data_IF_360328259745
#
_entry.id   IF_360328259745
#
_cell.length_a   1.000
_cell.length_b   1.000
_cell.length_c   1.000
_cell.angle_alpha   90.00
_cell.angle_beta   90.00
_cell.angle_gamma   90.00
#
_symmetry.space_group_name_H-M   'P 1'
#
loop_
_entity.id
_entity.type
_entity.pdbx_description
1 polymer ?
#
# COMPACT_ATOMS: atom_id res chain seq x y z
N UNK A 1 -12.06 18.33 -7.51
CA UNK A 1 -10.08 17.90 -8.10
C UNK A 1 -10.58 15.78 -8.37
N UNK A 2 -11.10 15.36 -7.81
CA UNK A 2 -10.85 13.94 -7.57
C UNK A 2 -10.96 12.82 -8.44
N UNK A 3 -12.07 13.30 -9.89
CA UNK A 3 -12.83 12.12 -10.51
C UNK A 3 -11.75 11.52 -11.68
N UNK A 4 -10.36 12.15 -11.55
CA UNK A 4 -9.02 12.11 -13.37
C UNK A 4 -8.36 11.65 -12.30
N UNK A 5 -8.01 11.66 -11.34
CA UNK A 5 -6.57 10.32 -10.69
C UNK A 5 -7.16 9.10 -10.58
N UNK A 6 -8.32 8.80 -10.56
CA UNK A 6 -9.11 7.36 -10.26
C UNK A 6 -9.12 6.40 -11.73
N UNK A 7 -8.93 7.55 -12.78
CA UNK A 7 -8.76 6.62 -14.09
C UNK A 7 -7.05 5.63 -14.08
N UNK A 8 -6.27 6.34 -13.29
CA UNK A 8 -4.43 5.75 -13.48
C UNK A 8 -4.72 4.65 -12.33
N UNK A 9 -4.99 4.77 -11.36
CA UNK A 9 -5.14 4.13 -10.39
C UNK A 9 -6.10 2.29 -10.36
N UNK A 10 -6.74 2.44 -11.42
CA UNK A 10 -7.91 1.36 -11.38
C UNK A 10 -6.85 0.29 -12.57
N UNK A 11 -6.19 0.89 -13.84
CA UNK A 11 -5.67 0.31 -14.71
C UNK A 11 -4.39 -0.12 -13.66
N UNK A 12 -3.39 0.67 -12.64
CA UNK A 12 -2.02 0.58 -12.17
C UNK A 12 -2.80 -1.08 -10.89
N UNK A 13 -3.65 -0.94 -10.45
CA UNK A 13 -4.42 -1.85 -9.43
C UNK A 13 -4.49 -2.87 -10.19
N UNK A 14 -5.30 -2.85 -10.89
CA UNK A 14 -5.09 -4.40 -11.91
C UNK A 14 -3.87 -4.84 -12.52
N UNK A 15 -3.25 -3.81 -12.98
CA UNK A 15 -1.76 -4.46 -13.24
C UNK A 15 -0.52 -5.01 -11.78
N UNK A 16 -1.36 -4.30 -10.58
CA UNK A 16 -0.69 -4.88 -9.07
C UNK A 16 -1.13 -6.14 -9.19
N UNK A 17 -2.63 -6.52 -9.33
CA UNK A 17 -3.55 -7.57 -8.77
C UNK A 17 -2.26 -8.95 -10.16
N UNK A 18 -2.30 -8.65 -11.61
CA UNK A 18 -2.31 -9.90 -12.19
C UNK A 18 -1.04 -9.47 -11.54
N UNK A 19 -0.07 -8.56 -11.16
CA UNK A 19 1.52 -9.17 -10.80
C UNK A 19 1.45 -9.66 -9.25
N UNK A 20 0.54 -9.81 -8.73
CA UNK A 20 0.82 -10.72 -7.43
C UNK A 20 0.12 -12.32 -7.66
N UNK A 21 -1.05 -12.37 -8.14
CA UNK A 21 -1.58 -13.27 -8.44
C UNK A 21 -1.06 -14.27 -9.96
N UNK A 22 -0.17 -13.76 -10.93
CA UNK A 22 0.49 -14.42 -12.01
C UNK A 22 0.71 -15.78 -11.87
N UNK A 23 1.32 -16.11 -10.35
CA UNK A 23 1.84 -17.71 -10.47
C UNK A 23 0.44 -19.04 -10.38
N UNK A 24 -0.66 -18.23 -9.89
CA UNK A 24 -1.96 -19.23 -9.73
C UNK A 24 -2.84 -19.35 -11.16
N UNK A 25 -2.21 -18.15 -12.26
CA UNK A 25 -3.20 -18.32 -13.70
C UNK A 25 -2.78 -18.38 -14.92
N UNK A 26 -1.11 -18.21 -15.01
CA UNK A 26 -0.30 -18.40 -15.44
C UNK A 26 1.33 -18.95 -15.49
N UNK A 27 0.88 -20.02 -15.05
CA UNK A 27 2.36 -20.36 -14.77
C UNK A 27 3.33 -21.12 -15.37
N UNK A 28 3.09 -21.56 -16.58
CA UNK A 28 3.85 -22.30 -17.43
C UNK A 28 3.84 -21.37 -18.91
N UNK A 29 3.64 -19.82 -18.49
CA UNK A 29 4.24 -18.68 -19.78
C UNK A 29 5.39 -18.61 -20.23
N UNK A 30 5.15 -18.89 -21.25
CA UNK A 30 6.48 -18.36 -22.75
C UNK A 30 6.70 -17.07 -22.57
N UNK A 31 5.56 -16.45 -21.88
CA UNK A 31 6.09 -14.98 -21.57
C UNK A 31 7.97 -14.67 -21.01
N UNK A 32 8.45 -14.16 -21.52
CA UNK A 32 10.15 -13.61 -21.01
C UNK A 32 10.12 -13.45 -19.72
N UNK A 33 8.69 -11.82 -19.21
CA UNK A 33 8.89 -11.44 -18.10
C UNK A 33 7.94 -12.13 -16.78
N UNK A 34 7.31 -13.80 -17.47
CA UNK A 34 6.31 -13.96 -16.43
C UNK A 34 7.15 -15.77 -16.84
N UNK A 35 8.37 -16.14 -17.12
CA UNK A 35 9.00 -17.14 -17.19
C UNK A 35 9.35 -17.00 -15.44
N UNK A 36 9.46 -18.20 -15.00
CA UNK A 36 9.84 -17.99 -13.47
C UNK A 36 11.63 -17.98 -13.44
N UNK A 37 12.46 -17.76 -14.24
CA UNK A 37 13.64 -17.24 -13.94
C UNK A 37 13.66 -15.94 -13.99
N UNK A 38 13.27 -15.54 -14.63
CA UNK A 38 12.87 -13.69 -15.47
C UNK A 38 11.97 -12.81 -14.76
N UNK A 39 11.11 -13.85 -13.93
CA UNK A 39 10.28 -12.47 -12.94
C UNK A 39 11.11 -11.67 -12.13
N UNK A 40 12.33 -11.49 -11.67
CA UNK A 40 12.34 -10.84 -10.91
C UNK A 40 12.75 -9.33 -11.70
N UNK A 41 12.78 -9.39 -13.34
CA UNK A 41 12.73 -8.52 -14.22
C UNK A 41 11.41 -8.10 -14.17
N UNK A 42 10.20 -8.72 -14.08
CA UNK A 42 9.18 -8.26 -13.89
C UNK A 42 8.92 -7.19 -13.39
N UNK A 43 9.61 -7.27 -11.99
CA UNK A 43 9.21 -7.01 -10.89
C UNK A 43 10.31 -5.11 -11.15
N UNK A 44 10.99 -5.41 -11.25
CA UNK A 44 12.38 -4.66 -11.94
C UNK A 44 11.40 -3.24 -12.94
N UNK A 45 10.93 -4.07 -13.80
CA UNK A 45 10.01 -3.32 -14.56
C UNK A 45 9.00 -2.73 -14.10
N UNK A 46 8.60 -3.01 -13.14
CA UNK A 46 7.67 -2.43 -12.34
C UNK A 46 7.32 -1.77 -11.70
N UNK A 47 8.97 -1.48 -11.11
CA UNK A 47 8.91 -0.21 -10.27
C UNK A 47 9.77 1.41 -10.97
N UNK A 48 10.46 1.07 -12.52
CA UNK A 48 10.28 2.59 -12.98
C UNK A 48 8.80 2.74 -13.71
N UNK A 49 7.95 2.18 -13.97
CA UNK A 49 6.50 2.08 -14.38
C UNK A 49 5.52 3.43 -12.85
N UNK A 50 5.65 2.14 -12.02
CA UNK A 50 5.26 3.18 -10.93
C UNK A 50 5.75 4.74 -10.74
N UNK A 51 7.21 4.81 -10.35
CA UNK A 51 7.91 5.86 -10.83
C UNK A 51 7.06 6.92 -11.56
N UNK A 52 7.54 6.28 -12.98
CA UNK A 52 6.89 7.56 -14.10
C UNK A 52 4.98 7.58 -14.03
N UNK A 53 4.67 6.69 -13.46
CA UNK A 53 3.15 7.39 -13.04
C UNK A 53 3.11 8.10 -11.64
N UNK A 54 3.65 8.45 -11.10
CA UNK A 54 4.11 9.06 -10.10
C UNK A 54 4.26 10.66 -10.45
N UNK A 55 5.52 10.61 -11.49
CA UNK A 55 5.86 11.54 -12.25
C UNK A 55 4.80 12.70 -12.75
N UNK A 56 4.17 11.65 -14.00
CA UNK A 56 2.92 11.81 -14.33
C UNK A 56 1.86 12.82 -13.57
N UNK A 57 1.38 11.76 -12.23
CA UNK A 57 0.44 12.87 -11.82
C UNK A 57 1.00 14.10 -11.08
N UNK A 58 2.52 14.29 -10.77
CA UNK A 58 2.88 15.68 -10.24
C UNK A 58 2.56 16.35 -11.30
N UNK A 59 3.41 15.64 -12.52
CA UNK A 59 3.24 17.13 -13.72
C UNK A 59 1.95 17.76 -14.08
N UNK A 60 0.97 16.70 -14.63
CA UNK A 60 -0.42 17.09 -15.06
C UNK A 60 -1.27 17.64 -14.05
N UNK A 61 -0.78 18.14 -13.02
CA UNK A 61 -1.63 19.34 -11.62
C UNK A 61 -2.60 18.43 -11.25
N UNK A 62 -2.39 17.10 -11.18
CA UNK A 62 -3.54 16.57 -10.31
C UNK A 62 -3.24 16.77 -8.31
N UNK A 63 -1.98 17.24 -8.04
CA UNK A 63 -1.72 17.51 -6.92
C UNK A 63 -1.16 18.91 -6.43
N UNK A 64 -1.44 19.68 -5.45
CA UNK A 64 -1.79 21.47 -5.48
C UNK A 64 0.01 21.21 -4.63
N UNK A 65 0.50 22.27 -4.67
CA UNK A 65 1.77 22.78 -4.21
C UNK A 65 1.83 22.16 -2.99
N UNK A 66 1.02 22.15 -2.06
CA UNK A 66 0.55 22.11 -0.55
C UNK A 66 0.35 20.45 -0.49
N UNK A 67 -0.17 20.14 -1.26
CA UNK A 67 -0.69 18.89 -1.32
C UNK A 67 1.24 17.98 -1.36
N UNK A 68 1.83 18.15 -2.44
CA UNK A 68 2.92 17.64 -3.11
C UNK A 68 4.06 18.19 -1.36
N UNK A 69 3.98 19.17 -0.80
CA UNK A 69 4.75 19.66 0.30
C UNK A 69 4.34 18.71 1.59
N UNK A 70 2.81 18.38 1.61
CA UNK A 70 2.49 16.85 2.82
C UNK A 70 3.05 16.00 2.37
N UNK A 71 2.77 15.51 1.47
CA UNK A 71 3.29 14.56 0.75
C UNK A 71 4.79 14.17 1.30
N UNK A 72 5.53 14.77 1.27
CA UNK A 72 6.97 15.24 1.30
C UNK A 72 7.21 15.00 2.82
N UNK A 73 6.76 15.31 3.58
CA UNK A 73 6.69 15.46 5.05
C UNK A 73 6.17 14.35 5.87
N UNK A 74 5.10 13.61 5.39
CA UNK A 74 4.58 12.43 5.79
C UNK A 74 5.19 11.54 5.63
N UNK A 75 5.99 11.40 4.05
CA UNK A 75 6.78 10.22 3.66
C UNK A 75 7.83 10.52 4.14
N UNK A 76 8.80 11.48 4.58
CA UNK A 76 9.84 11.44 5.93
C UNK A 76 9.59 10.84 7.16
N UNK A 77 8.25 11.31 7.50
CA UNK A 77 8.03 10.71 8.80
C UNK A 77 7.73 9.25 8.72
N UNK A 78 7.28 8.50 7.59
CA UNK A 78 6.88 7.58 7.57
C UNK A 78 8.59 6.59 7.28
N UNK A 79 9.34 7.11 6.35
CA UNK A 79 10.82 6.86 6.40
C UNK A 79 11.30 6.37 7.71
N UNK A 80 11.48 7.56 8.50
CA UNK A 80 11.91 7.47 10.01
C UNK A 80 11.03 6.20 11.00
N UNK A 81 9.74 6.40 10.78
CA UNK A 81 9.37 4.78 11.48
C UNK A 81 9.27 3.48 11.24
N UNK A 82 9.88 3.53 9.68
CA UNK A 82 10.06 2.62 9.02
C UNK A 82 11.74 1.99 9.45
N UNK A 83 12.76 2.86 9.45
CA UNK A 83 14.01 2.72 10.58
C UNK A 83 13.72 2.21 12.43
N UNK A 84 12.20 2.31 12.73
CA UNK A 84 12.38 1.94 14.17
C UNK A 84 11.74 0.30 14.26
N UNK A 85 11.10 0.41 13.13
CA UNK A 85 10.75 -1.39 13.12
C UNK A 85 11.65 -1.99 12.08
N UNK A 86 12.59 -1.48 11.30
CA UNK A 86 13.81 -2.87 11.05
C UNK A 86 14.53 -3.51 11.96
N UNK A 87 14.61 -4.65 11.64
CA UNK A 87 14.76 -5.93 12.11
C UNK A 87 14.09 -6.71 13.66
N UNK A 88 12.89 -6.21 14.14
CA UNK A 88 12.11 -6.24 15.00
C UNK A 88 11.02 -7.21 14.33
N UNK A 89 10.40 -8.36 15.07
CA UNK A 89 9.39 -9.36 14.44
C UNK A 89 8.04 -8.83 14.49
N UNK A 90 7.71 -8.36 13.74
CA UNK A 90 6.40 -7.45 13.12
C UNK A 90 6.29 -6.20 14.19
N UNK A 91 7.46 -5.23 14.37
CA UNK A 91 7.28 -3.65 15.09
C UNK A 91 7.33 -2.69 13.48
N UNK A 92 5.92 -2.96 13.28
CA UNK A 92 6.36 -2.06 11.96
C UNK A 92 4.95 -1.26 12.41
N UNK A 93 6.14 0.34 12.78
CA UNK A 93 5.01 1.52 12.63
C UNK A 93 4.81 2.56 11.71
N UNK A 94 4.95 2.05 10.89
CA UNK A 94 4.48 2.52 9.73
C UNK A 94 3.18 2.53 9.02
N UNK A 95 2.34 1.25 9.27
CA UNK A 95 1.05 0.89 8.99
C UNK A 95 0.16 1.76 9.74
N UNK A 96 0.44 2.27 10.90
CA UNK A 96 -1.00 2.65 11.74
C UNK A 96 -0.76 4.52 10.89
N UNK A 97 0.26 5.44 10.90
CA UNK A 97 0.76 6.35 10.06
C UNK A 97 0.07 6.90 8.75
N UNK A 98 0.13 5.54 7.94
CA UNK A 98 -0.44 5.41 6.79
C UNK A 98 -1.76 5.17 6.65
N UNK A 99 -2.40 4.44 7.30
CA UNK A 99 -3.86 4.11 7.44
C UNK A 99 -4.95 5.70 7.94
N UNK A 100 -4.00 6.11 9.01
CA UNK A 100 -4.39 7.66 9.69
C UNK A 100 -4.07 8.75 8.38
N UNK A 101 -3.30 8.89 7.87
CA UNK A 101 -3.21 9.48 7.16
C UNK A 101 -3.90 9.44 5.80
N UNK A 102 -4.05 8.15 4.64
CA UNK A 102 -5.33 7.85 4.00
C UNK A 102 -6.51 8.13 4.42
N UNK A 103 -6.65 7.63 5.85
CA UNK A 103 -8.55 8.13 5.80
C UNK A 103 -9.04 9.72 5.98
N UNK A 104 -8.17 10.42 6.35
CA UNK A 104 -8.22 11.96 6.64
C UNK A 104 -7.80 12.64 4.81
N UNK A 105 -6.82 12.52 4.17
CA UNK A 105 -6.56 12.96 3.41
C UNK A 105 -7.04 12.27 1.62
N UNK A 106 -7.79 10.96 1.86
CA UNK A 106 -8.68 10.33 0.75
C UNK A 106 -7.75 8.93 0.11
N UNK A 107 -8.16 8.32 -0.89
CA UNK A 107 -7.47 7.53 -1.34
C UNK A 107 -6.90 7.74 -2.19
N UNK A 108 -6.76 8.49 -3.18
CA UNK A 108 -5.92 9.07 -3.73
C UNK A 108 -4.44 9.57 -3.34
N UNK A 109 -4.57 10.62 -2.38
CA UNK A 109 -3.47 10.89 -1.62
C UNK A 109 -2.62 9.22 -0.32
N UNK A 110 -3.75 8.70 -0.31
CA UNK A 110 -3.20 7.87 0.34
C UNK A 110 -1.96 6.44 -0.23
N UNK A 111 -3.06 6.38 -1.25
CA UNK A 111 -2.08 5.42 -2.74
C UNK A 111 -0.59 5.90 -2.58
N UNK A 112 -0.46 7.47 -3.37
CA UNK A 112 0.42 8.14 -3.20
C UNK A 112 1.48 8.22 -2.21
N UNK A 113 1.13 8.57 -1.23
CA UNK A 113 1.90 8.62 0.01
C UNK A 113 2.58 7.03 0.20
N UNK A 114 1.67 5.97 0.13
CA UNK A 114 2.22 4.88 0.54
C UNK A 114 3.46 4.03 -0.91
N UNK A 115 3.00 4.42 -2.24
CA UNK A 115 4.12 4.24 -3.09
C UNK A 115 5.33 5.29 -3.10
N UNK A 116 5.50 6.52 -2.56
CA UNK A 116 6.38 7.10 -1.91
C UNK A 116 6.89 7.41 -0.67
N UNK A 117 6.50 6.83 0.34
CA UNK A 117 7.04 6.65 1.51
C UNK A 117 7.88 5.50 1.19
N UNK A 118 7.40 4.18 1.19
CA UNK A 118 8.21 2.90 0.63
C UNK A 118 9.25 3.03 -0.06
N UNK A 119 9.48 3.99 -1.35
CA UNK A 119 10.48 3.93 -1.95
C UNK A 119 11.45 4.40 -1.95
N UNK A 120 11.28 5.79 -1.37
CA UNK A 120 12.13 6.88 -0.37
C UNK A 120 12.61 6.19 0.63
N UNK A 121 12.10 5.17 1.54
CA UNK A 121 12.65 4.67 2.64
C UNK A 121 13.30 3.50 2.20
N UNK A 122 13.53 2.83 0.88
CA UNK A 122 13.86 2.05 0.32
C UNK A 122 15.49 2.53 -0.16
N UNK A 123 15.47 3.63 -0.46
CA UNK A 123 16.36 4.31 -1.25
C UNK A 123 17.52 4.53 0.23
N UNK A 124 16.73 5.37 1.13
CA UNK A 124 17.48 5.70 2.11
C UNK A 124 18.25 3.99 3.46
N UNK A 125 17.46 2.82 3.11
CA UNK A 125 18.06 2.20 3.68
C UNK A 125 18.91 0.82 3.09
N UNK A 126 18.58 1.38 2.07
CA UNK A 126 19.60 -0.12 0.59
C UNK A 126 18.69 -0.99 0.34
N UNK A 127 17.21 -0.94 0.86
CA UNK A 127 16.46 -2.20 0.61
C UNK A 127 15.69 -2.20 -0.71
N UNK A 128 16.67 -1.67 -1.85
CA UNK A 128 16.20 -1.45 -2.90
C UNK A 128 16.29 -3.28 -4.03
N UNK A 129 14.91 -3.64 -4.26
CA UNK A 129 15.07 -4.64 -4.79
C UNK A 129 13.75 -5.91 -5.63
N UNK A 130 13.62 -6.62 -6.00
CA UNK A 130 12.45 -7.11 -6.86
C UNK A 130 11.06 -7.18 -5.67
N UNK A 131 10.98 -7.27 -4.36
CA UNK A 131 9.97 -6.73 -3.47
C UNK A 131 9.45 -5.68 -3.66
N UNK A 132 10.46 -4.10 -3.46
CA UNK A 132 10.01 -3.04 -3.69
C UNK A 132 8.74 -2.68 -4.46
N UNK A 133 8.84 -2.86 -5.40
CA UNK A 133 7.68 -2.45 -6.06
C UNK A 133 6.39 -2.91 -5.90
N UNK A 134 6.05 -4.67 -5.29
CA UNK A 134 4.94 -5.37 -4.66
C UNK A 134 4.91 -4.32 -3.03
N UNK A 135 5.89 -4.14 -2.49
CA UNK A 135 5.50 -3.55 -1.21
C UNK A 135 5.22 -1.67 -1.32
N UNK A 136 5.58 -1.49 -2.42
CA UNK A 136 4.80 0.35 -2.97
C UNK A 136 3.24 0.05 -3.23
N UNK A 137 2.92 -1.30 -4.02
CA UNK A 137 1.79 -1.19 -4.76
C UNK A 137 0.65 -1.34 -3.24
N UNK A 138 1.38 -2.36 -2.61
CA UNK A 138 0.86 -2.96 -1.61
C UNK A 138 0.27 -2.06 -0.23
N UNK A 139 1.31 -1.13 0.17
CA UNK A 139 0.90 0.01 1.06
C UNK A 139 -0.03 0.87 0.23
N UNK A 140 0.50 1.33 -0.51
CA UNK A 140 -0.44 1.93 -1.48
C UNK A 140 -1.67 1.83 -1.26
N UNK A 141 -2.30 0.66 -1.74
CA UNK A 141 -3.61 0.01 -1.30
C UNK A 141 -4.54 0.41 0.06
N UNK A 142 -3.21 -0.27 0.93
CA UNK A 142 -3.20 -0.42 2.63
C UNK A 142 -3.73 1.02 2.93
N UNK A 143 -3.27 2.31 2.46
CA UNK A 143 -3.11 3.65 3.03
C UNK A 143 -4.69 4.29 1.67
N UNK A 144 -4.93 3.84 0.56
CA UNK A 144 -5.99 3.66 -0.56
C UNK A 144 -7.16 3.80 0.08
N UNK A 145 -7.76 2.31 0.53
CA UNK A 145 -8.81 2.01 1.42
C UNK A 145 -9.14 2.07 2.25
N UNK A 146 -8.24 2.83 3.16
CA UNK A 146 -8.37 3.30 4.35
C UNK A 146 -9.22 4.87 4.22
N UNK A 147 -8.67 5.41 3.24
CA UNK A 147 -9.23 6.67 2.67
C UNK A 147 -10.60 6.33 1.66
N UNK A 148 -11.17 5.09 1.57
CA UNK A 148 -12.29 4.77 1.42
C UNK A 148 -13.58 4.97 2.46
N UNK A 149 -13.20 4.80 3.44
CA UNK A 149 -13.69 4.29 4.47
C UNK A 149 -15.09 6.06 5.03
N UNK A 150 -16.26 5.58 4.87
CA UNK A 150 -17.10 6.24 5.37
C UNK A 150 -16.85 7.85 5.35
N UNK A 151 -16.48 9.18 5.33
CA UNK A 151 -16.34 10.09 6.04
C UNK A 151 -17.77 10.78 7.29
N UNK A 152 -18.60 9.99 6.81
CA UNK A 152 -19.68 10.31 7.95
C UNK A 152 -19.80 9.32 9.12
N UNK A 153 -18.64 8.43 9.33
CA UNK A 153 -17.96 7.82 10.96
C UNK A 153 -17.34 8.18 11.23
N UNK A 154 -17.73 8.82 12.56
CA UNK A 154 -16.65 9.93 13.35
C UNK A 154 -16.50 9.24 14.87
N UNK A 155 -15.64 9.82 15.76
CA UNK A 155 -15.66 9.54 17.29
C UNK A 155 -15.54 8.12 17.57
N UNK A 156 -15.58 7.67 18.27
CA UNK A 156 -15.40 5.98 18.94
C UNK A 156 -15.27 4.48 17.81
N UNK A 157 -16.67 5.17 16.93
CA UNK A 157 -16.78 4.08 15.78
C UNK A 157 -15.71 4.36 14.81
N UNK A 158 -15.41 5.47 14.48
CA UNK A 158 -14.04 5.53 13.47
C UNK A 158 -12.96 4.57 13.71
N UNK A 159 -12.83 4.89 15.30
CA UNK A 159 -11.19 4.36 15.59
C UNK A 159 -11.76 2.49 15.38
N UNK A 160 -13.04 2.16 16.12
CA UNK A 160 -13.01 1.10 15.69
C UNK A 160 -13.35 0.85 14.47
N UNK A 161 -13.49 1.06 13.44
CA UNK A 161 -13.58 0.56 12.49
C UNK A 161 -11.93 0.85 11.68
N UNK A 162 -11.44 1.55 11.80
CA UNK A 162 -9.87 1.87 11.75
C UNK A 162 -9.26 1.01 12.21
N UNK A 163 -9.55 0.38 13.42
CA UNK A 163 -8.73 -0.57 13.81
C UNK A 163 -9.09 -1.94 12.90
N UNK A 164 -10.25 -2.23 13.00
CA UNK A 164 -11.07 -3.55 11.96
C UNK A 164 -10.05 -3.71 10.91
N UNK A 165 -10.33 -2.43 10.22
CA UNK A 165 -9.84 -2.06 8.79
C UNK A 165 -8.03 -3.05 9.15
N UNK A 166 -7.66 -2.00 9.86
CA UNK A 166 -5.81 -2.24 10.55
C UNK A 166 -5.42 -3.74 10.32
N UNK A 167 -5.95 -4.08 10.67
CA UNK A 167 -6.03 -5.91 11.24
C UNK A 167 -5.94 -6.56 9.82
N UNK A 168 -6.79 -6.12 9.63
CA UNK A 168 -7.37 -6.72 7.69
C UNK A 168 -6.29 -6.42 6.93
N UNK A 169 -5.85 -5.30 6.70
CA UNK A 169 -5.44 -4.10 5.65
C UNK A 169 -3.79 -4.95 6.11
N UNK A 170 -3.27 -5.11 7.26
CA UNK A 170 -1.76 -5.60 7.52
C UNK A 170 -1.83 -7.17 7.54
N UNK A 171 -2.58 -8.23 7.92
CA UNK A 171 -3.11 -9.16 6.74
C UNK A 171 -2.79 -9.59 5.61
N UNK A 172 -3.59 -8.68 4.86
CA UNK A 172 -3.43 -8.72 3.56
C UNK A 172 -2.03 -8.23 3.09
N UNK A 173 -1.92 -7.59 3.50
CA UNK A 173 -0.81 -6.83 3.30
C UNK A 173 0.55 -8.16 3.22
N UNK A 174 0.86 -8.88 4.12
CA UNK A 174 1.75 -9.83 4.09
C UNK A 174 1.22 -11.31 3.27
N UNK A 175 -0.14 -11.44 2.99
CA UNK A 175 -0.47 -12.30 2.44
C UNK A 175 0.03 -12.27 0.96
N UNK A 176 0.00 -11.16 0.50
CA UNK A 176 0.53 -10.03 -0.95
C UNK A 176 2.06 -10.63 -0.57
N UNK A 177 2.27 -9.88 0.01
CA UNK A 177 3.67 -9.68 0.33
C UNK A 177 4.21 -11.36 0.43
N UNK A 178 3.63 -12.35 0.71
CA UNK A 178 4.10 -14.06 0.91
C UNK A 178 3.99 -14.65 -0.63
N UNK A 179 2.66 -13.95 -1.35
CA UNK A 179 2.35 -14.68 -2.59
C UNK A 179 3.09 -14.19 -3.22
N UNK A 180 3.71 -13.20 -3.56
CA UNK A 180 4.89 -12.81 -4.96
C UNK A 180 6.35 -13.99 -4.33
N UNK A 181 6.41 -13.99 -3.14
CA UNK A 181 7.83 -15.10 -2.94
C UNK A 181 7.75 -16.34 -2.77
N UNK A 182 6.17 -16.35 -2.71
CA UNK A 182 6.11 -18.26 -2.46
C UNK A 182 6.81 -19.15 -3.70
N UNK A 183 6.32 -18.86 -4.54
CA UNK A 183 7.05 -19.53 -5.95
C UNK A 183 8.40 -19.81 -5.64
N UNK A 184 9.25 -18.74 -5.28
CA UNK A 184 10.88 -18.73 -5.16
C UNK A 184 11.28 -19.25 -4.09
N UNK A 185 10.63 -19.50 -3.00
CA UNK A 185 11.01 -19.57 -1.34
C UNK A 185 11.38 -21.07 -1.22
N UNK A 186 10.53 -21.98 -1.57
CA UNK A 186 10.80 -23.54 -0.88
C UNK A 186 11.09 -23.85 -2.41
N UNK A 187 12.24 -24.97 -2.58
CA UNK A 187 12.81 -25.69 -3.54
C UNK A 187 12.00 -26.71 -4.13
N UNK A 188 11.87 -27.84 -4.48
CA UNK A 188 10.89 -28.06 -5.73
C UNK A 188 10.69 -29.54 -4.72
N UNK A 189 10.95 -30.04 -3.63
CA UNK A 189 10.91 -30.99 -2.68
C UNK A 189 10.24 -31.01 -2.03
N UNK A 190 9.13 -30.06 -1.42
CA UNK A 190 7.92 -29.64 -0.17
C UNK A 190 6.75 -29.87 -0.78
N UNK A 191 5.93 -30.61 0.01
CA UNK A 191 4.15 -30.30 0.24
C UNK A 191 3.57 -28.88 0.15
N UNK A 192 4.58 -27.99 0.48
CA UNK A 192 4.20 -26.70 1.05
C UNK A 192 4.80 -25.54 -0.81
N UNK A 193 5.36 -26.09 -1.63
CA UNK A 193 5.98 -25.78 -2.58
C UNK A 193 4.96 -25.52 -3.59
N UNK A 194 5.00 -24.41 -4.14
CA UNK A 194 4.52 -24.28 -5.89
C UNK A 194 4.65 -25.68 -6.67
N UNK A 195 3.47 -26.07 -7.66
CA UNK A 195 3.49 -26.55 -8.70
C UNK A 195 2.72 -26.33 -9.71
N UNK A 196 3.32 -26.12 -10.34
CA UNK A 196 2.87 -25.25 -12.15
C UNK A 196 2.05 -26.32 -12.81
N UNK A 197 1.82 -27.54 -12.61
CA UNK A 197 0.54 -28.24 -13.06
C UNK A 197 -0.26 -28.57 -12.68
N UNK A 198 -0.23 -28.41 -11.16
CA UNK A 198 -1.56 -28.51 -10.26
C UNK A 198 -2.85 -27.02 -10.61
N UNK A 199 -3.65 -27.63 -10.14
CA UNK A 199 -4.93 -26.79 -10.37
C UNK A 199 -4.62 -25.50 -9.37
N UNK A 200 -5.41 -24.29 -9.79
CA UNK A 200 -4.99 -23.28 -8.95
C UNK A 200 -6.00 -23.57 -7.38
N UNK A 201 -6.87 -24.30 -7.25
CA UNK A 201 -7.33 -23.99 -5.88
C UNK A 201 -6.36 -25.06 -4.81
N UNK A 202 -5.55 -26.07 -5.57
CA UNK A 202 -4.58 -27.07 -4.93
C UNK A 202 -3.51 -26.10 -4.10
N UNK A 203 -3.06 -25.08 -5.44
CA UNK A 203 -1.76 -24.24 -5.49
C UNK A 203 -2.63 -23.16 -4.53
N UNK A 204 -3.87 -22.26 -4.17
CA UNK A 204 -4.17 -21.71 -2.97
C UNK A 204 -3.74 -22.16 -1.65
N UNK A 205 -4.25 -23.71 -1.58
CA UNK A 205 -4.42 -24.48 -0.32
C UNK A 205 -2.73 -25.16 0.20
N UNK A 206 -2.06 -25.08 -0.84
CA UNK A 206 -0.32 -24.91 -0.19
C UNK A 206 0.16 -23.44 0.10
N UNK A 207 -0.25 -22.41 -0.92
CA UNK A 207 0.07 -20.92 -0.68
C UNK A 207 -0.77 -20.51 1.06
N UNK A 208 -1.90 -20.88 1.30
CA UNK A 208 -2.63 -20.75 2.72
C UNK A 208 -1.65 -21.45 3.79
N UNK A 209 -1.26 -22.56 3.59
CA UNK A 209 -0.79 -23.68 4.41
C UNK A 209 0.81 -23.22 4.48
N UNK A 210 1.30 -22.38 3.51
CA UNK A 210 2.44 -21.89 3.59
C UNK A 210 2.66 -20.36 4.56
N UNK A 211 1.87 -20.20 4.13
CA UNK A 211 1.84 -18.46 5.04
C UNK A 211 1.31 -18.73 6.83
N UNK A 212 0.43 -19.71 6.67
CA UNK A 212 0.09 -19.26 7.98
C UNK A 212 1.45 -20.23 8.87
N UNK A 213 2.07 -21.16 8.13
CA UNK A 213 3.11 -21.90 8.86
C UNK A 213 4.54 -20.98 9.27
N UNK A 214 4.56 -19.92 8.23
CA UNK A 214 5.49 -18.91 8.24
C UNK A 214 5.49 -17.50 8.59
N UNK A 215 4.49 -17.21 8.44
CA UNK A 215 4.36 -15.71 8.83
C UNK A 215 3.41 -14.92 10.00
N UNK A 216 2.39 -16.32 10.10
CA UNK A 216 2.09 -15.76 11.54
C UNK A 216 2.45 -14.84 12.78
N UNK A 217 4.23 -15.58 12.88
CA UNK A 217 4.95 -14.40 14.16
C UNK A 217 5.24 -13.56 13.63
N UNK A 218 5.23 -12.72 12.14
CA UNK A 218 5.32 -11.61 11.80
C UNK A 218 3.98 -10.90 11.29
N UNK A 219 2.83 -10.92 10.93
CA UNK A 219 1.91 -11.10 10.92
C UNK A 219 0.88 -10.32 12.07
N UNK A 220 0.67 -11.62 12.87
CA UNK A 220 -0.29 -11.00 14.24
C UNK A 220 0.65 -10.07 15.20
N UNK A 221 2.28 -9.71 15.28
CA UNK A 221 2.80 -8.69 16.31
C UNK A 221 2.05 -7.41 15.30
N UNK A 222 2.22 -7.73 14.34
CA UNK A 222 2.52 -6.31 12.96
C UNK A 222 0.71 -5.81 13.73
N UNK A 223 -0.51 -6.81 12.91
CA UNK A 223 -1.72 -6.19 13.24
C UNK A 223 -1.62 -5.51 15.10
N UNK A 224 -1.52 -6.29 15.68
CA UNK A 224 -1.38 -6.02 17.48
C UNK A 224 -0.90 -4.96 17.85
N UNK A 225 0.19 -4.51 17.14
CA UNK A 225 1.23 -3.71 17.16
C UNK A 225 0.53 -1.78 16.69
N UNK A 226 0.13 -1.98 15.34
CA UNK A 226 -0.69 -1.21 14.60
C UNK A 226 -1.83 -0.69 15.51
N UNK A 227 -2.60 -1.75 15.36
CA UNK A 227 -3.94 -1.21 16.47
C UNK A 227 -3.46 -0.83 17.95
N UNK A 228 -2.49 -1.64 18.50
CA UNK A 228 -2.33 -0.35 19.53
C UNK A 228 -1.68 0.83 19.48
N UNK A 229 -1.34 0.93 18.55
CA UNK A 229 -0.57 2.47 18.20
C UNK A 229 -2.18 3.35 17.71
N UNK A 230 -2.57 2.66 16.77
CA UNK A 230 -4.38 3.33 16.41
C UNK A 230 -4.99 4.21 17.64
N UNK A 231 -5.21 2.68 18.49
CA UNK A 231 -6.33 2.80 20.01
C UNK A 231 -5.41 4.12 21.00
N UNK A 232 -3.89 4.15 21.35
CA UNK A 232 -3.38 5.06 21.49
C UNK A 232 -3.77 6.22 22.01
N UNK A 233 -2.89 6.75 19.86
CA UNK A 233 -2.78 7.90 19.53
C UNK A 233 -4.09 8.45 18.43
N UNK A 234 -4.63 7.63 17.48
CA UNK A 234 -5.43 7.52 16.86
C UNK A 234 -6.63 8.96 17.02
N UNK A 235 -7.41 9.15 18.22
CA UNK A 235 -7.35 10.26 18.41
C UNK A 235 -6.94 11.60 18.20
N UNK A 236 -6.28 11.97 18.94
CA UNK A 236 -5.27 12.83 18.80
C UNK A 236 -4.66 13.33 17.03
N UNK A 237 -4.07 12.36 16.38
CA UNK A 237 -3.90 12.41 15.16
C UNK A 237 -4.51 12.44 14.53
N UNK A 238 -5.36 12.06 14.68
CA UNK A 238 -6.87 12.23 13.73
C UNK A 238 -7.41 14.01 13.71
N UNK A 239 -7.66 14.49 15.25
CA UNK A 239 -7.66 15.79 15.00
C UNK A 239 -6.90 16.59 14.23
N UNK A 240 -5.60 16.04 14.52
CA UNK A 240 -4.39 17.30 14.48
C UNK A 240 -4.35 17.02 12.68
N UNK A 241 -4.25 15.85 12.15
CA UNK A 241 -4.65 16.04 10.47
C UNK A 241 -5.45 16.48 9.97
N UNK A 242 -6.85 16.74 10.38
CA UNK A 242 -7.76 17.37 9.71
C UNK A 242 -7.97 19.19 9.91
N UNK A 243 -7.19 19.53 11.24
CA UNK A 243 -7.24 20.81 11.26
C UNK A 243 -5.90 20.84 10.21
N UNK A 244 -4.90 20.60 10.00
CA UNK A 244 -3.97 20.24 9.08
C UNK A 244 -4.48 20.36 7.48
N UNK A 245 -6.00 19.56 7.52
CA UNK A 245 -6.10 19.53 6.04
C UNK A 245 -7.45 21.04 5.82
N UNK A 246 -7.49 21.19 6.86
CA UNK A 246 -9.16 22.31 6.95
C UNK A 246 -8.00 23.78 6.57
N UNK A 247 -6.99 23.82 7.46
CA UNK A 247 -6.10 25.20 7.22
C UNK A 247 -5.38 25.18 5.62
N UNK A 248 -5.10 24.12 5.52
CA UNK A 248 -4.21 23.90 3.89
C UNK A 248 -5.33 24.49 2.73
N UNK A 249 -6.41 24.46 2.85
CA UNK A 249 -7.58 24.69 2.20
C UNK A 249 -7.52 23.54 0.87
N UNK A 250 -7.01 22.42 1.20
CA UNK A 250 -7.29 20.73 0.30
C UNK A 250 -8.21 20.66 0.28
N UNK A 251 -9.66 21.39 -0.05
CA UNK A 251 -10.86 21.35 -0.49
C UNK A 251 -11.27 23.06 -1.10
N UNK A 252 -10.65 23.03 -2.26
CA UNK A 252 -11.25 23.59 -3.21
C UNK A 252 -12.13 23.74 -3.95
N UNK A 253 -13.00 23.48 -3.39
CA UNK A 253 -14.27 24.75 -4.44
C UNK A 253 -14.75 25.47 -3.90
N UNK A 254 -14.42 26.92 -4.41
CA UNK A 254 -15.15 27.89 -4.80
C UNK A 254 -15.93 27.67 -5.99
N UNK A 255 -17.32 27.45 -5.97
CA UNK A 255 -17.73 28.31 -7.48
C UNK A 255 -17.13 29.34 -7.48
N UNK A 256 -17.02 29.58 -8.98
CA UNK A 256 -17.01 31.28 -9.77
C UNK A 256 -18.13 31.28 -10.07
N UNK A 257 -18.49 32.29 -8.66
CA UNK A 257 -19.88 32.70 -8.85
C UNK A 257 -19.92 33.98 -10.11
N UNK A 258 -20.26 33.98 -11.04
CA UNK A 258 -20.50 35.04 -11.89
C UNK A 258 -20.20 36.45 -11.30
N UNK A 259 -19.51 36.82 -12.00
CA UNK A 259 -19.08 38.50 -12.02
C UNK A 259 -18.49 38.97 -13.39
N UNK A 260 -19.29 39.02 -14.10
CA UNK A 260 -19.75 39.47 -15.50
C UNK A 260 -21.19 39.84 -15.99
N UNK A 261 -21.82 40.44 -14.58
CA UNK A 261 -22.96 41.41 -15.65
C UNK A 261 -22.95 42.92 -14.72
N UNK A 262 -21.80 43.69 -15.69
CA UNK A 262 -22.81 45.00 -16.07
C UNK A 262 -22.18 45.31 -17.30
#
# INVERSE_FOLDING_TARGET
MLKRSSYLLIPLSLLGLLAFTWPLFIPESNFFLLQNENTKWLAAAILPIAILLFIFEINHGGLDAKSVALLGVFAALICGLRLLGAGAIGIEPIWFLLILIGRVFGANFGFTLGVTSLFASALITGGVGPWLAFQMLAAGWVAMFAGLIPKRITGKYELIIISVYAVVATQLFGLLMNLQLWPWLIGTDSQLSFVASDSVADNLQRFLVFHLATSLSWDLPRAVFTVALILLTGKPILITLNRAKQRLELVSNAPLKKQMAV
#
